data_IF_579459612684
#
_entry.id   IF_579459612684
#
_cell.length_a   1.000
_cell.length_b   1.000
_cell.length_c   1.000
_cell.angle_alpha   90.00
_cell.angle_beta   90.00
_cell.angle_gamma   90.00
#
_symmetry.space_group_name_H-M   'P 1'
#
loop_
_entity.id
_entity.type
_entity.pdbx_description
1 polymer ?
#
# COMPACT_ATOMS: atom_id res chain seq x y z
N UNK A 1 -52.97 -39.63 -9.35
CA UNK A 1 -51.45 -39.12 -9.36
C UNK A 1 -51.32 -37.47 -9.49
N UNK A 2 -50.93 -37.31 -8.06
CA UNK A 2 -50.24 -35.44 -8.12
C UNK A 2 -49.50 -35.01 -8.78
N UNK A 3 -49.64 -34.27 -9.87
CA UNK A 3 -48.80 -34.19 -11.22
C UNK A 3 -48.13 -32.50 -10.05
N UNK A 4 -48.15 -31.88 -8.97
CA UNK A 4 -47.31 -30.48 -8.73
C UNK A 4 -46.79 -31.31 -7.91
N UNK A 5 -45.56 -30.30 -7.99
CA UNK A 5 -44.37 -30.46 -6.79
C UNK A 5 -43.47 -29.92 -7.50
N UNK A 6 -43.17 -29.40 -5.76
CA UNK A 6 -41.95 -27.77 -5.89
C UNK A 6 -40.71 -28.86 -5.49
N UNK A 7 -39.34 -27.90 -5.89
CA UNK A 7 -38.30 -28.10 -5.67
C UNK A 7 -37.59 -27.36 -4.60
N UNK A 8 -37.49 -27.86 -3.51
CA UNK A 8 -36.77 -27.18 -2.39
C UNK A 8 -35.84 -27.69 -1.72
N UNK A 9 -34.63 -26.84 -1.59
CA UNK A 9 -33.14 -26.95 -0.95
C UNK A 9 -33.29 -27.57 0.30
N UNK A 10 -32.53 -28.82 0.95
CA UNK A 10 -32.28 -28.97 2.16
C UNK A 10 -31.32 -28.91 2.49
N UNK A 11 -31.23 -28.15 3.30
CA UNK A 11 -29.87 -27.32 4.11
C UNK A 11 -29.33 -29.10 5.33
N UNK A 12 -30.42 -29.75 6.00
CA UNK A 12 -29.67 -30.70 6.72
C UNK A 12 -28.94 -31.79 5.66
N UNK A 13 -29.40 -32.19 4.57
CA UNK A 13 -28.96 -32.99 2.89
C UNK A 13 -28.03 -32.93 2.44
N UNK A 14 -27.72 -31.37 2.34
CA UNK A 14 -26.95 -30.32 1.24
C UNK A 14 -27.73 -30.87 -0.55
N UNK A 15 -28.66 -30.83 -0.15
CA UNK A 15 -29.70 -31.00 -1.87
C UNK A 15 -30.52 -31.15 -1.95
N UNK A 16 -30.98 -30.97 -3.03
CA UNK A 16 -32.51 -30.43 -3.34
C UNK A 16 -33.41 -31.56 -3.68
N UNK A 17 -34.79 -31.28 -2.52
CA UNK A 17 -35.79 -32.79 -2.48
C UNK A 17 -36.92 -32.20 -3.19
N UNK A 18 -37.78 -32.87 -3.55
CA UNK A 18 -39.06 -32.81 -3.96
C UNK A 18 -40.19 -32.98 -2.71
N UNK A 19 -40.52 -31.80 -2.57
CA UNK A 19 -41.49 -31.96 -1.42
C UNK A 19 -43.32 -31.70 -2.08
N UNK A 20 -44.25 -32.73 -2.02
CA UNK A 20 -45.43 -32.13 -2.32
C UNK A 20 -46.02 -31.39 -1.65
N UNK A 21 -46.53 -29.95 -1.64
CA UNK A 21 -47.36 -29.29 -1.94
C UNK A 21 -48.10 -29.09 -0.40
N UNK A 22 -49.02 -30.30 -0.08
CA UNK A 22 -49.61 -30.88 1.29
C UNK A 22 -48.39 -30.78 2.66
N UNK A 23 -47.58 -30.87 2.54
CA UNK A 23 -46.73 -30.83 3.43
C UNK A 23 -46.63 -29.27 4.91
N UNK A 24 -47.56 -29.04 5.04
CA UNK A 24 -47.53 -27.88 6.32
C UNK A 24 -47.14 -28.08 7.20
N UNK A 25 -45.15 -28.18 7.54
CA UNK A 25 -44.98 -27.94 8.41
C UNK A 25 -44.47 -26.61 9.19
N UNK A 26 -45.20 -26.62 10.12
CA UNK A 26 -44.99 -25.27 11.30
C UNK A 26 -43.67 -25.74 11.77
N UNK A 27 -42.82 -24.78 11.92
CA UNK A 27 -41.62 -24.54 12.66
C UNK A 27 -40.63 -23.91 13.07
N UNK A 28 -41.28 -23.55 14.03
CA UNK A 28 -40.35 -22.99 15.07
C UNK A 28 -39.14 -23.93 15.85
N UNK A 29 -37.87 -23.63 14.90
CA UNK A 29 -36.49 -24.38 16.52
C UNK A 29 -35.95 -23.03 15.92
N UNK A 30 -35.42 -22.60 17.28
CA UNK A 30 -34.34 -21.88 17.46
C UNK A 30 -32.96 -22.35 17.11
N UNK A 31 -31.74 -21.61 17.32
CA UNK A 31 -30.46 -21.76 16.80
C UNK A 31 -29.80 -22.73 17.29
N UNK A 32 -28.73 -23.22 16.36
CA UNK A 32 -27.51 -23.61 16.39
C UNK A 32 -26.71 -23.62 15.11
N UNK A 33 -25.98 -22.93 14.66
CA UNK A 33 -24.54 -22.72 13.79
C UNK A 33 -23.79 -23.93 12.51
N UNK A 34 -23.01 -23.54 12.14
CA UNK A 34 -22.23 -23.87 10.87
C UNK A 34 -22.50 -24.82 9.77
N UNK A 35 -22.34 -24.65 8.89
CA UNK A 35 -21.39 -23.98 8.34
C UNK A 35 -20.83 -23.63 6.59
N UNK A 36 -20.90 -22.80 5.92
CA UNK A 36 -20.29 -22.27 4.47
C UNK A 36 -21.91 -21.76 3.50
N UNK A 37 -21.89 -20.45 3.60
CA UNK A 37 -22.45 -19.96 3.07
C UNK A 37 -21.46 -18.31 2.39
N UNK A 38 -21.49 -18.31 0.69
CA UNK A 38 -21.02 -17.22 0.22
C UNK A 38 -22.16 -16.81 0.05
N UNK A 39 -21.53 -14.83 -0.02
CA UNK A 39 -22.02 -13.80 -0.04
C UNK A 39 -22.88 -13.43 1.09
N UNK A 40 -21.79 -12.17 2.13
CA UNK A 40 -22.35 -11.55 2.94
C UNK A 40 -22.77 -9.93 1.85
N UNK A 41 -24.56 -10.09 1.90
CA UNK A 41 -24.51 -9.03 1.96
C UNK A 41 -25.33 -8.71 3.04
N UNK A 42 -24.63 -7.42 3.76
CA UNK A 42 -25.50 -7.12 4.68
C UNK A 42 -24.81 -5.65 5.20
N UNK A 43 -25.87 -4.81 4.79
CA UNK A 43 -26.09 -3.17 5.28
C UNK A 43 -27.20 -3.00 5.35
N UNK A 44 -28.78 -3.26 5.88
CA UNK A 44 -29.73 -3.56 6.26
C UNK A 44 -29.43 -3.59 7.83
N UNK A 45 -29.18 -2.86 8.49
CA UNK A 45 -29.72 -3.02 10.23
C UNK A 45 -29.20 -1.68 10.49
N UNK A 46 -30.16 -0.28 11.12
CA UNK A 46 -29.71 0.57 11.57
C UNK A 46 -29.06 0.35 12.81
N UNK A 47 -28.22 0.42 13.08
CA UNK A 47 -27.13 0.71 14.25
C UNK A 47 -26.56 1.77 14.00
N UNK A 48 -25.94 2.18 15.33
CA UNK A 48 -24.71 3.71 15.05
C UNK A 48 -24.37 3.67 13.79
N UNK A 49 -23.99 4.40 12.90
CA UNK A 49 -23.14 5.07 11.80
C UNK A 49 -22.70 3.69 11.28
N UNK A 50 -22.53 2.61 10.39
CA UNK A 50 -21.83 1.81 9.82
C UNK A 50 -20.37 2.64 9.75
N UNK A 51 -19.05 2.54 10.64
CA UNK A 51 -17.91 2.49 9.85
C UNK A 51 -17.62 2.92 8.58
N UNK A 52 -17.10 3.46 7.98
CA UNK A 52 -16.65 3.92 6.74
C UNK A 52 -15.24 2.76 6.01
N UNK A 53 -15.24 2.07 7.15
CA UNK A 53 -14.55 0.93 6.39
C UNK A 53 -14.16 -0.36 6.97
N UNK A 54 -13.41 -1.07 6.94
CA UNK A 54 -13.17 -2.07 7.96
C UNK A 54 -12.12 -2.34 8.60
N UNK A 55 -12.34 -2.28 9.82
CA UNK A 55 -11.09 -2.18 10.87
C UNK A 55 -10.33 -3.19 11.33
N UNK A 56 -10.63 -4.87 10.93
CA UNK A 56 -9.56 -5.57 10.86
C UNK A 56 -10.28 -6.50 9.56
N UNK A 57 -9.34 -6.46 8.60
CA UNK A 57 -9.34 -7.20 7.42
C UNK A 57 -8.97 -8.96 7.69
N UNK A 58 -9.36 -9.50 8.12
CA UNK A 58 -8.81 -10.82 8.01
C UNK A 58 -8.20 -11.42 7.05
N UNK A 59 -7.18 -12.34 7.09
CA UNK A 59 -6.44 -13.30 6.60
C UNK A 59 -7.52 -13.92 5.46
N UNK A 60 -7.08 -13.99 4.18
CA UNK A 60 -8.00 -14.10 3.00
C UNK A 60 -9.58 -13.28 2.73
N UNK A 61 -9.71 -12.26 3.22
CA UNK A 61 -10.62 -11.50 3.23
C UNK A 61 -10.07 -10.18 2.00
N UNK A 62 -11.03 -9.66 1.56
CA UNK A 62 -10.36 -8.33 0.57
C UNK A 62 -11.52 -7.83 0.85
N UNK A 63 -10.78 -6.49 1.04
CA UNK A 63 -11.77 -4.68 1.22
C UNK A 63 -11.39 -4.01 0.12
N UNK A 64 -12.23 -3.13 -0.45
CA UNK A 64 -12.12 -2.44 -1.87
C UNK A 64 -12.83 -0.83 -1.17
N UNK A 65 -11.73 0.04 -1.57
CA UNK A 65 -12.72 1.09 -1.41
C UNK A 65 -12.68 2.10 -0.61
N UNK A 66 -12.42 1.95 0.79
CA UNK A 66 -12.50 2.30 2.18
C UNK A 66 -12.01 3.50 2.48
N UNK A 67 -12.09 4.33 3.12
CA UNK A 67 -11.90 5.14 3.54
C UNK A 67 -11.70 5.88 4.99
N UNK A 68 -10.54 5.87 5.49
CA UNK A 68 -9.72 6.68 6.57
C UNK A 68 -9.50 8.00 6.89
N UNK A 69 -10.68 8.74 7.33
CA UNK A 69 -10.66 9.89 7.18
C UNK A 69 -10.38 10.13 8.49
N UNK A 70 -10.32 10.54 10.04
CA UNK A 70 -9.75 11.20 11.28
C UNK A 70 -8.99 10.05 11.58
N UNK A 71 -8.16 10.52 12.44
CA UNK A 71 -6.87 10.05 13.19
C UNK A 71 -7.25 8.82 14.11
N UNK A 72 -8.23 8.82 14.39
CA UNK A 72 -8.99 7.76 15.33
C UNK A 72 -9.60 6.23 14.47
N UNK A 73 -9.40 6.64 12.80
CA UNK A 73 -9.78 5.58 12.00
C UNK A 73 -8.24 4.39 11.89
N UNK A 74 -8.33 3.89 11.96
CA UNK A 74 -7.61 2.36 11.92
C UNK A 74 -7.68 0.92 11.53
N UNK A 75 -6.89 0.70 10.17
CA UNK A 75 -7.63 -0.49 9.63
C UNK A 75 -6.58 -1.38 10.16
N UNK A 76 -6.04 -3.05 10.50
CA UNK A 76 -5.50 -3.80 10.71
C UNK A 76 -5.55 -4.52 9.03
N UNK A 77 -4.65 -4.73 8.48
CA UNK A 77 -5.04 -5.87 7.17
C UNK A 77 -3.92 -6.57 7.35
N UNK A 78 -4.48 -7.98 7.68
CA UNK A 78 -4.08 -9.14 7.48
C UNK A 78 -4.92 -10.05 6.33
N UNK A 79 -5.49 -9.71 5.84
CA UNK A 79 -6.07 -10.36 4.04
C UNK A 79 -5.33 -9.07 3.18
N UNK A 80 -6.30 -8.37 2.31
CA UNK A 80 -5.95 -7.72 1.19
C UNK A 80 -7.01 -6.55 1.25
N UNK A 81 -6.41 -4.90 0.93
CA UNK A 81 -7.14 -4.19 1.28
C UNK A 81 -6.78 -3.22 -0.81
N UNK A 82 -7.81 -3.15 -1.22
CA UNK A 82 -7.64 -2.23 -2.16
C UNK A 82 -8.09 -1.05 -2.35
N UNK A 83 -7.71 0.58 -3.21
CA UNK A 83 -7.92 1.56 -3.05
C UNK A 83 -8.35 2.35 -1.90
N UNK A 84 -7.86 1.97 -1.21
CA UNK A 84 -7.89 2.54 0.55
C UNK A 84 -7.64 4.13 0.43
N UNK A 85 -8.66 4.65 0.61
CA UNK A 85 -8.09 6.28 0.81
C UNK A 85 -8.01 6.67 2.26
N UNK A 86 -7.03 7.08 2.23
CA UNK A 86 -6.22 7.70 3.95
C UNK A 86 -5.83 8.92 4.00
N UNK A 87 -6.57 9.87 4.68
CA UNK A 87 -6.82 11.30 4.68
C UNK A 87 -6.13 11.75 5.69
N UNK A 88 -6.56 10.71 7.34
CA UNK A 88 -5.78 11.36 9.06
C UNK A 88 -5.99 10.28 9.17
N UNK A 89 -6.71 9.10 8.94
CA UNK A 89 -6.41 7.86 9.77
C UNK A 89 -5.18 7.06 9.38
N UNK A 90 -5.24 6.02 10.16
CA UNK A 90 -3.74 4.53 9.71
C UNK A 90 -4.29 3.79 9.25
N UNK A 91 -3.82 2.95 8.31
CA UNK A 91 -4.25 1.37 7.76
C UNK A 91 -2.48 0.84 8.06
N UNK A 92 -2.93 -0.09 8.86
CA UNK A 92 -1.67 -1.29 9.40
C UNK A 92 -1.65 -2.66 8.25
N UNK A 93 -0.79 -2.48 7.67
CA UNK A 93 -0.31 -3.89 6.98
C UNK A 93 0.41 -4.82 7.59
N UNK A 94 -0.50 -5.72 8.28
CA UNK A 94 -0.05 -6.86 9.04
C UNK A 94 1.12 -8.04 8.55
N UNK A 95 1.72 -9.00 9.16
CA UNK A 95 2.37 -10.01 8.47
C UNK A 95 1.08 -10.56 7.66
N UNK A 96 1.62 -10.81 6.32
CA UNK A 96 1.33 -11.36 5.16
C UNK A 96 0.17 -11.01 4.13
N UNK A 97 -0.44 -9.50 4.88
CA UNK A 97 -1.37 -8.53 4.40
C UNK A 97 -0.79 -7.73 3.14
N UNK A 98 -1.71 -7.48 2.49
CA UNK A 98 -1.29 -6.26 1.25
C UNK A 98 -2.37 -5.13 1.58
N UNK A 99 -1.60 -4.08 1.15
CA UNK A 99 -2.46 -3.04 0.71
C UNK A 99 -2.35 -2.56 -0.94
N UNK A 100 -3.23 -2.57 -1.31
CA UNK A 100 -2.74 -2.25 -2.98
C UNK A 100 -3.57 -0.89 -3.30
N UNK A 101 -2.62 -0.35 -4.33
CA UNK A 101 -3.36 1.46 -5.02
C UNK A 101 -4.03 1.91 -3.76
N UNK A 102 -2.98 2.26 -2.74
CA UNK A 102 -3.44 3.09 -1.82
C UNK A 102 -3.53 4.89 -1.93
N UNK A 103 -4.09 5.57 -1.62
CA UNK A 103 -3.88 7.07 -1.50
C UNK A 103 -3.75 7.66 -0.14
N UNK A 104 -2.75 8.15 -0.01
CA UNK A 104 -2.23 8.66 1.36
C UNK A 104 -2.24 9.82 0.95
N UNK A 105 -2.95 11.05 1.90
CA UNK A 105 -3.25 12.30 1.22
C UNK A 105 -2.79 13.15 2.79
N UNK A 106 -3.11 12.56 3.76
CA UNK A 106 -2.77 13.25 5.13
C UNK A 106 -2.88 12.12 6.59
N UNK A 107 -2.94 10.73 6.53
CA UNK A 107 -2.91 9.87 7.06
C UNK A 107 -1.58 9.23 6.98
N UNK A 108 -1.76 7.88 7.79
CA UNK A 108 -0.27 7.04 7.39
C UNK A 108 -0.54 5.83 7.21
N UNK A 109 0.34 5.14 6.21
CA UNK A 109 0.08 3.93 5.79
C UNK A 109 1.47 3.29 6.35
N UNK A 110 1.19 2.19 7.16
CA UNK A 110 2.38 1.67 8.09
C UNK A 110 2.28 -0.17 7.69
N UNK A 111 3.40 -0.41 6.91
CA UNK A 111 4.03 -1.91 6.22
C UNK A 111 4.35 -2.52 7.39
N UNK A 112 4.12 -3.42 8.13
CA UNK A 112 5.16 -3.78 9.52
C UNK A 112 5.45 -5.36 8.60
N UNK A 113 6.60 -5.84 9.76
CA UNK A 113 7.57 -6.72 8.89
C UNK A 113 6.60 -7.89 8.34
N UNK A 114 7.11 -8.44 6.87
CA UNK A 114 6.60 -9.34 6.27
C UNK A 114 4.93 -8.67 5.21
N UNK A 115 4.61 -7.37 5.65
CA UNK A 115 3.86 -6.74 5.14
C UNK A 115 3.89 -5.96 3.54
N UNK A 116 2.85 -6.01 2.85
CA UNK A 116 3.51 -5.78 1.31
C UNK A 116 2.60 -4.50 1.19
N UNK A 117 3.21 -3.44 0.56
CA UNK A 117 2.71 -2.57 0.11
C UNK A 117 2.50 -1.89 -1.83
N UNK A 118 1.83 -2.21 -2.84
CA UNK A 118 1.89 -2.08 -3.96
C UNK A 118 1.21 -0.40 -4.35
N UNK A 119 2.19 -0.42 -5.39
CA UNK A 119 1.54 1.27 -5.93
C UNK A 119 0.73 2.48 -4.99
N UNK A 120 1.52 2.48 -3.61
CA UNK A 120 0.72 3.57 -2.94
C UNK A 120 1.52 5.25 -3.65
N UNK A 121 0.18 5.79 -3.98
CA UNK A 121 0.53 7.19 -3.54
C UNK A 121 0.61 8.10 -3.30
N UNK A 122 1.28 8.68 -2.20
CA UNK A 122 1.57 9.69 -1.43
C UNK A 122 1.63 10.97 -1.22
N UNK A 123 0.48 11.99 -1.06
CA UNK A 123 0.69 12.68 -1.51
C UNK A 123 0.55 14.18 -0.02
N UNK A 124 1.02 15.54 -0.23
CA UNK A 124 0.05 16.39 0.88
C UNK A 124 0.81 15.91 2.43
N UNK A 125 0.22 15.55 3.60
CA UNK A 125 1.32 15.37 4.40
C UNK A 125 0.78 13.93 4.93
N UNK A 126 0.72 13.03 3.70
CA UNK A 126 0.39 11.63 3.62
C UNK A 126 2.12 11.06 4.03
N UNK A 127 1.88 10.22 5.22
CA UNK A 127 3.20 9.07 5.07
C UNK A 127 3.00 7.61 5.12
N UNK A 128 4.25 7.00 4.43
CA UNK A 128 4.52 5.55 4.54
C UNK A 128 5.77 5.50 4.96
N UNK A 129 5.86 4.37 6.07
CA UNK A 129 6.18 3.93 7.30
C UNK A 129 6.79 1.91 6.79
N UNK A 130 7.73 1.80 6.18
CA UNK A 130 8.02 0.62 5.45
C UNK A 130 8.78 -0.08 6.54
N UNK A 131 8.76 -0.70 7.45
CA UNK A 131 9.24 -2.07 7.84
C UNK A 131 9.59 -3.54 7.18
N UNK A 132 7.95 -3.35 6.17
CA UNK A 132 8.17 -4.71 5.27
C UNK A 132 8.54 -3.85 3.90
N UNK A 133 7.98 -4.90 3.31
CA UNK A 133 8.27 -4.43 1.70
C UNK A 133 7.22 -3.11 1.35
N UNK A 134 7.27 -2.40 0.07
CA UNK A 134 6.93 -1.41 -0.43
C UNK A 134 7.57 -1.57 -1.79
N UNK A 135 6.69 -1.61 -2.92
CA UNK A 135 6.75 -1.77 -4.39
C UNK A 135 5.87 -0.55 -5.53
N UNK A 136 6.83 0.14 -5.80
CA UNK A 136 6.25 1.28 -6.90
C UNK A 136 5.81 2.48 -6.05
N UNK A 137 6.28 3.03 -4.94
CA UNK A 137 5.59 3.88 -4.30
C UNK A 137 5.89 5.02 -5.08
N UNK A 138 4.63 5.84 -5.35
CA UNK A 138 4.88 6.97 -5.64
C UNK A 138 5.01 8.49 -4.86
N UNK A 139 5.69 9.09 -4.42
CA UNK A 139 6.20 10.27 -3.68
C UNK A 139 5.62 11.48 -4.05
N UNK A 140 4.68 12.46 -4.01
CA UNK A 140 4.93 14.05 -4.20
C UNK A 140 4.85 14.34 -3.40
N UNK A 141 4.19 16.04 -3.54
CA UNK A 141 4.83 17.19 -2.92
C UNK A 141 4.61 17.22 -1.70
N UNK A 142 4.67 17.25 -0.29
CA UNK A 142 4.60 16.96 1.17
C UNK A 142 4.65 15.64 1.49
N UNK A 143 4.77 14.80 0.81
CA UNK A 143 4.43 13.67 1.23
C UNK A 143 6.01 13.41 1.39
N UNK A 144 5.93 11.91 2.56
CA UNK A 144 7.40 11.49 2.94
C UNK A 144 7.02 9.83 3.51
N UNK A 145 7.96 9.18 2.70
CA UNK A 145 8.27 8.19 2.32
C UNK A 145 9.38 7.30 3.51
N UNK A 146 9.56 6.63 4.64
CA UNK A 146 10.15 5.91 5.64
C UNK A 146 10.21 4.54 5.49
N UNK A 147 11.65 4.03 4.66
CA UNK A 147 11.59 3.04 4.31
C UNK A 147 13.08 2.52 5.44
N UNK A 148 12.58 1.51 6.48
CA UNK A 148 13.37 0.68 7.30
C UNK A 148 13.76 -0.61 6.96
N UNK A 149 12.73 -1.41 5.85
CA UNK A 149 12.72 -2.58 5.85
C UNK A 149 13.23 -2.26 4.07
N UNK A 150 12.23 -2.46 3.32
CA UNK A 150 12.45 -2.23 1.39
C UNK A 150 11.54 -1.78 0.71
N UNK A 151 11.91 -0.92 -0.05
CA UNK A 151 11.36 -0.23 -1.32
C UNK A 151 11.80 -0.84 -2.42
N UNK A 152 11.24 -0.55 -3.28
CA UNK A 152 11.40 -0.68 -5.00
C UNK A 152 10.68 -0.33 -5.85
N UNK A 153 11.37 0.32 -6.57
CA UNK A 153 10.80 1.44 -7.69
C UNK A 153 9.81 2.58 -7.47
N UNK A 154 10.72 2.95 -6.10
CA UNK A 154 10.02 4.27 -5.44
C UNK A 154 10.03 5.40 -6.80
N UNK A 155 8.88 6.57 -7.27
CA UNK A 155 9.09 6.96 -8.10
C UNK A 155 8.89 8.46 -6.81
N UNK A 156 9.87 9.81 -7.03
CA UNK A 156 9.85 10.25 -6.21
C UNK A 156 9.60 12.12 -6.71
N UNK A 157 8.96 12.74 -6.79
CA UNK A 157 8.21 13.72 -7.74
C UNK A 157 8.71 14.98 -7.07
N UNK A 158 8.71 16.00 -7.60
CA UNK A 158 8.25 16.92 -6.46
C UNK A 158 8.34 17.85 -6.13
N UNK A 159 9.10 17.62 -4.79
CA UNK A 159 8.47 18.52 -3.09
C UNK A 159 8.60 17.46 -2.30
N UNK A 160 8.49 15.60 -2.58
CA UNK A 160 8.60 14.15 -2.17
C UNK A 160 9.76 14.31 -1.80
N UNK A 161 9.42 13.87 -0.66
CA UNK A 161 10.72 13.09 -0.23
C UNK A 161 11.14 11.44 0.39
N UNK A 162 11.85 10.79 0.22
CA UNK A 162 12.64 9.53 0.56
C UNK A 162 13.52 9.09 1.82
N UNK A 163 13.03 8.63 2.25
CA UNK A 163 14.14 8.41 4.00
C UNK A 163 14.37 7.18 3.74
N UNK A 164 15.45 6.85 3.36
CA UNK A 164 15.98 5.49 3.34
C UNK A 164 17.20 4.82 4.34
N UNK A 165 16.36 4.13 5.17
CA UNK A 165 16.89 3.43 6.71
C UNK A 165 17.46 2.08 6.53
N UNK A 166 16.46 1.36 5.42
CA UNK A 166 16.76 0.26 4.98
C UNK A 166 17.58 -0.03 4.06
N UNK A 167 16.87 -0.37 2.63
CA UNK A 167 17.29 -1.10 1.31
C UNK A 167 16.15 -0.03 0.74
N UNK A 168 16.65 0.94 -0.41
CA UNK A 168 15.78 0.83 -1.90
C UNK A 168 16.25 1.20 -2.89
N UNK A 169 15.98 0.21 -3.73
CA UNK A 169 16.20 -0.11 -5.46
C UNK A 169 15.40 0.45 -6.40
N UNK A 170 16.11 0.85 -7.06
CA UNK A 170 15.18 1.33 -8.66
C UNK A 170 14.82 2.19 -8.44
N UNK A 171 15.03 3.22 -7.10
CA UNK A 171 14.32 4.97 -7.42
C UNK A 171 14.46 5.53 -8.55
N UNK A 172 13.59 5.71 -9.09
CA UNK A 172 13.45 7.35 -9.62
C UNK A 172 13.37 8.41 -9.22
N UNK A 173 14.17 9.55 -9.16
CA UNK A 173 13.65 11.00 -8.49
C UNK A 173 13.99 11.99 -9.43
N UNK A 174 12.49 12.44 -9.98
CA UNK A 174 12.35 13.71 -10.32
C UNK A 174 12.96 14.92 -10.38
N UNK A 175 12.56 15.67 -10.86
CA UNK A 175 13.09 17.30 -10.98
C UNK A 175 12.70 18.04 -8.98
N UNK A 176 13.32 18.19 -8.63
CA UNK A 176 13.12 18.85 -7.03
C UNK A 176 12.62 17.41 -5.92
N UNK A 177 11.92 16.12 -6.30
CA UNK A 177 12.52 15.18 -5.83
C UNK A 177 13.65 14.66 -4.59
N UNK A 178 13.57 14.22 -3.56
CA UNK A 178 14.10 14.25 -2.47
C UNK A 178 14.66 12.52 -1.96
N UNK A 179 15.84 12.20 -1.98
CA UNK A 179 16.31 10.76 -1.25
C UNK A 179 17.27 11.08 -0.12
N UNK A 180 16.60 10.96 0.92
CA UNK A 180 17.77 11.05 1.80
C UNK A 180 18.28 9.82 2.43
N UNK A 181 19.96 9.50 2.50
CA UNK A 181 20.50 7.99 2.48
C UNK A 181 21.12 7.94 3.47
N UNK A 182 20.26 7.48 4.93
CA UNK A 182 20.87 6.39 5.88
C UNK A 182 21.79 5.31 6.00
N UNK A 183 20.70 4.24 5.01
CA UNK A 183 21.10 3.02 4.99
C UNK A 183 21.45 2.92 3.43
N UNK A 184 20.87 1.82 2.71
CA UNK A 184 21.45 1.38 1.39
C UNK A 184 20.42 2.20 0.24
N UNK A 185 21.12 2.45 -0.88
CA UNK A 185 20.25 2.64 -2.11
C UNK A 185 21.14 1.45 -3.33
N UNK A 186 20.55 1.43 -4.11
CA UNK A 186 21.16 0.78 -5.53
C UNK A 186 19.96 0.98 -6.53
N UNK A 187 20.54 1.25 -8.19
CA UNK A 187 19.72 1.28 -9.33
C UNK A 187 18.98 2.50 -9.04
N UNK A 188 19.57 4.00 -8.48
CA UNK A 188 18.79 4.61 -8.11
C UNK A 188 18.77 5.58 -9.63
N UNK A 189 17.98 5.93 -10.66
CA UNK A 189 17.71 7.00 -11.81
C UNK A 189 17.53 8.52 -11.10
N UNK A 190 18.57 9.58 -11.47
CA UNK A 190 18.27 10.68 -11.30
C UNK A 190 18.26 11.91 -12.47
N UNK A 191 16.45 12.10 -12.45
CA UNK A 191 16.85 12.77 -13.86
C UNK A 191 16.58 14.94 -13.30
N UNK A 192 17.13 15.28 -14.65
CA UNK A 192 18.00 16.57 -14.67
C UNK A 192 16.95 17.65 -13.42
N UNK A 193 17.65 17.82 -12.83
CA UNK A 193 16.82 18.97 -11.89
C UNK A 193 16.89 18.13 -10.26
N UNK A 194 16.41 16.84 -10.46
CA UNK A 194 16.53 16.03 -9.26
C UNK A 194 17.24 16.40 -8.16
N UNK A 195 16.54 16.38 -6.64
CA UNK A 195 16.37 17.16 -5.37
C UNK A 195 18.34 16.04 -4.98
N UNK A 196 18.78 16.73 -3.74
CA UNK A 196 19.51 16.40 -3.32
C UNK A 196 20.40 15.38 -2.52
N UNK A 197 21.04 14.54 -2.37
CA UNK A 197 21.65 13.14 -2.40
C UNK A 197 22.62 13.64 -0.94
N UNK A 198 21.81 13.07 0.35
CA UNK A 198 23.00 12.91 1.46
C UNK A 198 23.67 11.62 1.85
N UNK A 199 24.49 11.17 1.31
CA UNK A 199 25.39 10.16 1.60
C UNK A 199 26.39 10.11 2.67
N UNK A 200 25.90 9.24 3.62
CA UNK A 200 26.58 8.81 5.02
C UNK A 200 27.00 7.34 5.08
N UNK A 201 26.92 6.73 4.33
CA UNK A 201 27.89 5.13 4.24
C UNK A 201 27.91 4.93 3.00
N UNK A 202 28.54 4.00 2.52
CA UNK A 202 28.73 3.17 1.04
C UNK A 202 28.05 2.87 0.10
N UNK A 203 27.92 3.32 -1.31
CA UNK A 203 27.17 3.44 -1.85
C UNK A 203 27.80 2.84 -3.28
N UNK A 204 27.55 1.56 -4.32
CA UNK A 204 27.73 1.80 -5.46
C UNK A 204 26.42 2.24 -6.42
N UNK A 205 26.73 3.43 -6.44
CA UNK A 205 25.97 4.27 -6.86
C UNK A 205 26.46 4.46 -8.90
N UNK A 206 26.12 3.93 -9.44
CA UNK A 206 26.26 3.79 -10.94
C UNK A 206 25.39 5.42 -11.49
N UNK A 207 26.13 5.86 -12.05
CA UNK A 207 25.57 7.57 -12.63
C UNK A 207 25.55 6.96 -14.13
N UNK A 208 24.21 6.54 -14.38
CA UNK A 208 24.28 6.56 -16.09
C UNK A 208 24.31 7.71 -16.63
N UNK A 209 25.10 7.59 -18.13
CA UNK A 209 25.71 9.51 -18.74
C UNK A 209 24.11 10.11 -19.17
N UNK A 210 24.35 11.54 -18.90
CA UNK A 210 23.32 12.65 -19.35
C UNK A 210 24.35 12.70 -20.27
N UNK A 211 23.33 12.49 -21.49
CA UNK A 211 23.47 13.56 -22.72
C UNK A 211 24.11 14.38 -22.67
N UNK A 212 24.78 14.93 -23.16
CA UNK A 212 25.67 17.01 -22.93
C UNK A 212 24.74 17.60 -23.22
N UNK A 213 23.79 18.14 -22.54
CA UNK A 213 23.06 19.79 -22.80
C UNK A 213 24.22 20.78 -22.33
N UNK A 214 24.37 21.76 -23.06
CA UNK A 214 25.06 22.96 -22.35
C UNK A 214 25.02 23.67 -21.25
N UNK A 215 25.66 24.02 -20.73
CA UNK A 215 25.11 24.80 -18.99
C UNK A 215 25.67 25.89 -19.44
N UNK A 216 24.55 26.99 -18.82
CA UNK A 216 24.96 28.67 -18.76
C UNK A 216 25.70 28.96 -17.35
N UNK A 217 27.06 29.52 -18.36
CA UNK A 217 27.73 29.96 -16.85
C UNK A 217 26.76 30.83 -15.72
N UNK A 218 26.31 30.76 -14.70
CA UNK A 218 26.10 31.60 -12.88
C UNK A 218 25.41 30.80 -12.78
N UNK A 219 25.81 29.71 -11.62
CA UNK A 219 25.63 29.61 -10.17
C UNK A 219 26.25 28.93 -9.33
N UNK A 220 26.39 30.20 -8.19
CA UNK A 220 27.78 30.15 -7.56
C UNK A 220 28.35 28.77 -6.52
N UNK A 221 29.57 28.97 -6.36
CA UNK A 221 29.90 27.31 -6.04
C UNK A 221 29.47 27.87 -4.36
N UNK A 222 28.97 27.07 -3.39
CA UNK A 222 29.04 27.11 -2.44
C UNK A 222 29.67 25.43 -1.70
N UNK A 223 30.88 26.10 -0.74
CA UNK A 223 32.10 25.25 -0.64
C UNK A 223 31.34 23.83 0.34
N UNK A 224 31.64 23.09 0.18
CA UNK A 224 31.57 21.80 1.52
C UNK A 224 31.20 20.65 0.23
N UNK A 225 31.77 19.68 -0.23
CA UNK A 225 31.88 18.60 -0.79
C UNK A 225 33.39 17.68 -0.85
N UNK A 226 33.75 17.26 0.59
CA UNK A 226 34.79 16.36 0.13
C UNK A 226 34.52 15.03 -0.32
N UNK A 227 35.77 14.68 -1.53
CA UNK A 227 35.62 13.63 -2.12
C UNK A 227 35.76 12.14 -1.34
N UNK A 228 35.04 11.30 -1.67
CA UNK A 228 35.22 9.62 -1.89
C UNK A 228 35.44 9.03 -2.88
N UNK A 229 35.26 9.14 -3.90
CA UNK A 229 35.44 8.45 -5.16
C UNK A 229 36.28 6.94 -5.13
N UNK A 230 35.94 5.89 -5.12
CA UNK A 230 37.15 5.00 -5.50
C UNK A 230 36.55 4.85 -7.14
N UNK A 231 38.15 5.16 -7.90
CA UNK A 231 39.07 5.20 -9.02
C UNK A 231 37.43 4.24 -10.06
N UNK A 232 37.09 5.19 -11.13
CA UNK A 232 36.32 5.01 -12.51
C UNK A 232 37.88 4.55 -13.26
N UNK A 233 37.75 3.00 -13.86
CA UNK A 233 38.57 2.64 -14.75
C UNK A 233 37.33 3.01 -16.08
N UNK A 234 37.79 3.98 -17.00
CA UNK A 234 37.37 4.25 -18.05
C UNK A 234 38.49 3.30 -18.89
N UNK A 235 37.44 2.56 -19.47
CA UNK A 235 38.23 1.67 -20.42
C UNK A 235 38.39 2.02 -21.74
N UNK A 236 39.20 2.13 -22.86
CA UNK A 236 39.44 3.30 -23.73
C UNK A 236 38.43 2.82 -25.18
#
# INVERSE_FOLDING_TARGET
MNKNFNIVWNTARNMYVVASEFAQGDSQIKNQARAAGIATLLGLLSGPAMADYTPTVAAGESVSGETLNTTDDYQEVYGSAFNTTIEGGWQNVMDGGLSQDAQVTGGTLQIQENGTSVNAVLSGKGQQDVDGRAEHTTINSGARNYVYGTAVDSVINAGGTEHVFGLSSGATINNKGVQEVYGIVKNTTVNQGGGRWYLEHTTTAEKQPVSPATLPSTAAAHSGWNQIMPSLKVLP
#
